data_IF_367986197779
#
_entry.id   IF_367986197779
#
_cell.length_a   1.000
_cell.length_b   1.000
_cell.length_c   1.000
_cell.angle_alpha   90.00
_cell.angle_beta   90.00
_cell.angle_gamma   90.00
#
_symmetry.space_group_name_H-M   'P 1'
#
loop_
_entity.id
_entity.type
_entity.pdbx_description
1 polymer ?
#
# COMPACT_ATOMS: atom_id res chain seq x y z
N UNK A 1 -7.01 12.67 -6.94
CA UNK A 1 -5.47 12.25 -6.58
C UNK A 1 -5.58 10.87 -7.80
N UNK A 2 -4.24 10.46 -8.62
CA UNK A 2 -4.42 8.96 -9.30
C UNK A 2 -2.61 8.51 -8.30
N UNK A 3 -3.36 7.16 -7.51
CA UNK A 3 -2.71 6.97 -6.43
C UNK A 3 -1.97 5.61 -6.91
N UNK A 4 -1.24 4.96 -7.00
CA UNK A 4 -1.06 3.49 -7.10
C UNK A 4 -0.64 2.71 -5.76
N UNK A 5 -1.43 1.56 -5.67
CA UNK A 5 -0.67 0.55 -4.52
C UNK A 5 -0.46 -0.65 -4.98
N UNK A 6 0.86 -1.03 -4.75
CA UNK A 6 1.59 -2.10 -4.98
C UNK A 6 1.42 -3.06 -3.84
N UNK A 7 0.96 -4.26 -3.95
CA UNK A 7 0.72 -5.43 -3.27
C UNK A 7 -0.53 -5.28 -2.20
N UNK A 8 -1.77 -5.09 -2.77
CA UNK A 8 -3.23 -4.93 -2.34
C UNK A 8 -3.17 -6.46 -1.42
N UNK A 9 -2.17 -6.75 -0.12
CA UNK A 9 -2.28 -7.57 1.13
C UNK A 9 -3.43 -6.81 2.23
N UNK A 10 -3.24 -6.91 3.37
CA UNK A 10 -4.09 -6.90 4.57
C UNK A 10 -4.26 -5.16 4.72
N UNK A 11 -2.87 -4.51 5.18
CA UNK A 11 -2.51 -3.19 5.03
C UNK A 11 -3.22 -2.79 3.53
N UNK A 12 -2.27 -2.99 2.77
CA UNK A 12 -2.11 -2.45 1.25
C UNK A 12 -4.11 -2.31 0.53
N UNK A 13 -4.70 -3.19 0.85
CA UNK A 13 -6.04 -3.56 0.37
C UNK A 13 -6.53 -1.95 1.86
N UNK A 14 -6.37 -2.18 2.99
CA UNK A 14 -7.20 -1.20 3.52
C UNK A 14 -7.13 0.47 2.85
N UNK A 15 -5.84 0.43 2.82
CA UNK A 15 -5.40 2.11 2.58
C UNK A 15 -6.30 2.39 1.22
N UNK A 16 -6.02 0.67 0.01
CA UNK A 16 -6.76 1.33 -1.24
C UNK A 16 -7.87 1.77 -1.01
N UNK A 17 -8.84 0.86 -0.33
CA UNK A 17 -10.37 0.91 -0.08
C UNK A 17 -10.70 2.71 0.55
N UNK A 18 -10.09 3.16 1.54
CA UNK A 18 -10.39 4.49 2.02
C UNK A 18 -9.48 5.44 1.31
N UNK A 19 -8.92 5.33 0.30
CA UNK A 19 -8.62 6.04 -1.06
C UNK A 19 -9.37 6.42 -1.97
N UNK A 20 -9.87 5.14 -2.59
CA UNK A 20 -10.85 5.45 -3.17
C UNK A 20 -12.12 5.56 -3.04
N UNK A 21 -12.94 5.38 -1.53
CA UNK A 21 -14.06 5.72 -1.09
C UNK A 21 -13.63 7.57 -0.43
N UNK A 22 -12.25 8.00 -0.65
CA UNK A 22 -12.31 9.47 -0.73
C UNK A 22 -11.69 10.09 -1.80
N UNK A 23 -12.91 9.48 -3.31
CA UNK A 23 -12.43 9.81 -4.59
C UNK A 23 -11.39 9.93 -5.03
N UNK A 24 -10.42 9.22 -4.51
CA UNK A 24 -9.45 9.16 -5.60
C UNK A 24 -8.91 7.94 -6.55
N UNK A 25 -8.78 8.58 -7.55
CA UNK A 25 -8.58 7.02 -8.75
C UNK A 25 -7.66 5.66 -8.23
N UNK A 26 -7.91 4.78 -7.38
CA UNK A 26 -6.96 3.86 -7.15
C UNK A 26 -6.46 2.79 -8.17
N UNK A 27 -5.57 2.80 -8.54
CA UNK A 27 -4.74 1.32 -9.07
C UNK A 27 -4.01 0.66 -8.63
N UNK A 28 -4.33 -0.56 -8.40
CA UNK A 28 -3.72 -1.53 -7.79
C UNK A 28 -3.61 -2.54 -8.51
N UNK A 29 -2.18 -3.15 -8.02
CA UNK A 29 -0.93 -4.04 -9.22
C UNK A 29 -1.03 -5.27 -8.21
N UNK A 30 -1.14 -6.25 -8.56
CA UNK A 30 -1.38 -7.97 -7.71
C UNK A 30 -0.85 -8.66 -8.09
N UNK A 31 -0.82 -9.95 -7.82
CA UNK A 31 -0.70 -11.27 -8.58
C UNK A 31 -1.22 -12.84 -7.52
N UNK A 32 -1.50 -13.65 -8.21
CA UNK A 32 -1.90 -14.90 -7.96
C UNK A 32 -3.10 -15.12 -7.58
N UNK A 33 -3.70 -15.43 -6.77
CA UNK A 33 -4.96 -15.70 -6.28
C UNK A 33 -5.71 -14.34 -5.98
N UNK A 34 -4.61 -13.28 -5.22
CA UNK A 34 -4.98 -12.05 -5.11
C UNK A 34 -5.56 -11.50 -6.16
N UNK A 35 -5.04 -11.61 -7.00
CA UNK A 35 -5.11 -10.58 -8.82
C UNK A 35 -6.22 -11.14 -9.20
N UNK A 36 -6.54 -12.82 -9.60
CA UNK A 36 -7.95 -13.42 -9.91
C UNK A 36 -8.74 -12.85 -9.29
N UNK A 37 -9.23 -12.77 -8.23
CA UNK A 37 -10.52 -12.31 -7.02
C UNK A 37 -10.26 -10.66 -7.38
N UNK A 38 -9.55 -9.59 -7.84
CA UNK A 38 -9.57 -8.62 -7.81
C UNK A 38 -10.28 -8.53 -9.63
N UNK A 39 -9.47 -9.46 -10.34
CA UNK A 39 -10.30 -9.76 -11.36
C UNK A 39 -11.58 -9.46 -11.89
N UNK A 40 -12.42 -10.77 -10.93
CA UNK A 40 -13.51 -10.98 -10.66
C UNK A 40 -14.05 -9.95 -9.89
N UNK A 41 -13.78 -9.34 -8.99
CA UNK A 41 -14.41 -8.13 -7.81
C UNK A 41 -14.22 -6.72 -9.04
N UNK A 42 -13.31 -6.64 -9.71
CA UNK A 42 -13.42 -5.13 -10.15
C UNK A 42 -13.29 -4.46 -9.06
N UNK A 43 -13.07 -4.35 -7.52
CA UNK A 43 -13.06 -3.77 -6.40
C UNK A 43 -12.28 -4.18 -5.60
N UNK A 44 -11.91 -3.65 -4.25
CA UNK A 44 -11.57 -4.06 -3.12
C UNK A 44 -12.64 -4.22 -1.87
N UNK A 45 -13.16 -5.82 -2.01
CA UNK A 45 -14.44 -5.93 -1.01
C UNK A 45 -13.27 -6.29 0.33
N UNK A 46 -14.31 -5.45 1.32
CA UNK A 46 -14.55 -5.83 2.55
C UNK A 46 -14.84 -6.93 2.98
N UNK A 47 -14.45 -7.80 4.54
CA UNK A 47 -15.15 -8.84 5.37
C UNK A 47 -16.98 -8.56 5.62
N UNK A 48 -16.77 -7.16 5.43
CA UNK A 48 -18.62 -7.06 6.36
C UNK A 48 -19.13 -6.73 4.16
N UNK A 49 -18.35 -6.81 2.85
CA UNK A 49 -19.01 -7.10 2.07
C UNK A 49 -19.09 -5.62 1.01
N UNK A 50 -18.33 -4.21 1.94
CA UNK A 50 -18.50 -2.81 1.39
C UNK A 50 -17.73 -3.29 0.25
N UNK A 51 -17.85 -2.22 -0.95
CA UNK A 51 -16.99 -2.63 -2.23
C UNK A 51 -16.19 -1.07 -2.72
N UNK A 52 -14.94 -1.01 -2.97
CA UNK A 52 -14.24 0.05 -3.77
C UNK A 52 -14.24 0.14 -4.85
N UNK A 53 -14.00 0.67 -5.65
CA UNK A 53 -13.46 0.31 -7.46
C UNK A 53 -12.21 0.67 -7.44
N UNK A 54 -11.43 -0.17 -8.05
CA UNK A 54 -10.20 0.05 -8.42
C UNK A 54 -9.58 -0.31 -9.74
N UNK A 55 -9.02 0.79 -10.60
CA UNK A 55 -8.85 0.50 -11.64
C UNK A 55 -7.49 -0.52 -11.76
N UNK A 56 -6.89 -1.34 -12.35
CA UNK A 56 -6.92 -2.76 -12.30
C UNK A 56 -5.46 -2.45 -13.43
N UNK A 57 -3.76 -3.24 -13.15
CA UNK A 57 -2.91 -3.25 -13.46
C UNK A 57 -2.60 -4.53 -14.61
N UNK A 58 -1.55 -3.97 -15.60
CA UNK A 58 -1.61 -5.26 -16.00
C UNK A 58 -0.41 -6.24 -15.64
N UNK A 59 -0.50 -7.74 -15.62
CA UNK A 59 0.26 -8.61 -15.22
C UNK A 59 1.85 -8.18 -15.32
N UNK A 60 2.17 -7.81 -16.06
CA UNK A 60 3.72 -7.20 -16.50
C UNK A 60 4.37 -6.69 -15.62
N UNK A 61 3.44 -5.31 -15.67
CA UNK A 61 4.54 -4.39 -14.86
C UNK A 61 3.95 -4.65 -13.20
N UNK A 62 3.21 -5.67 -12.79
CA UNK A 62 3.20 -5.93 -11.71
C UNK A 62 4.18 -7.31 -11.40
N UNK A 63 4.54 -8.17 -12.87
CA UNK A 63 5.79 -8.81 -12.83
C UNK A 63 7.08 -8.25 -12.09
N UNK A 64 7.06 -7.01 -13.10
CA UNK A 64 8.35 -6.51 -13.07
C UNK A 64 8.53 -6.29 -11.44
N UNK A 65 7.71 -5.20 -10.88
CA UNK A 65 7.80 -4.26 -9.42
C UNK A 65 8.19 -5.62 -8.59
N UNK A 66 7.33 -6.63 -8.56
CA UNK A 66 7.13 -7.95 -7.42
C UNK A 66 8.80 -8.31 -7.67
N UNK A 67 9.41 -8.46 -9.15
CA UNK A 67 11.28 -9.09 -9.22
C UNK A 67 12.23 -7.58 -8.66
N UNK A 68 11.99 -6.89 -9.17
CA UNK A 68 12.72 -5.78 -8.46
C UNK A 68 12.38 -6.11 -6.87
N UNK A 69 11.19 -6.20 -6.29
CA UNK A 69 11.27 -5.69 -4.96
C UNK A 69 11.98 -7.43 -3.89
N UNK A 70 11.93 -8.70 -4.91
CA UNK A 70 12.26 -9.96 -4.14
C UNK A 70 13.75 -9.59 -4.29
N UNK A 71 14.63 -9.08 -5.45
CA UNK A 71 15.80 -8.78 -5.46
C UNK A 71 16.66 -8.64 -4.39
N UNK A 72 17.89 -9.04 -3.88
CA UNK A 72 18.45 -8.93 -2.58
C UNK A 72 19.53 -7.50 -2.94
N UNK A 73 19.65 -7.08 -3.78
CA UNK A 73 20.31 -5.79 -4.12
C UNK A 73 18.90 -5.07 -3.99
N UNK A 74 18.11 -5.01 -4.39
CA UNK A 74 17.48 -3.62 -4.36
C UNK A 74 16.71 -3.73 -2.87
N UNK A 75 16.32 -4.78 -2.10
CA UNK A 75 16.17 -4.97 -0.73
C UNK A 75 17.11 -4.25 0.34
N UNK A 76 18.44 -4.14 -0.07
CA UNK A 76 19.84 -4.10 0.65
C UNK A 76 19.82 -2.67 0.16
N UNK A 77 19.73 -1.97 -0.88
CA UNK A 77 19.78 -0.53 -1.18
C UNK A 77 18.57 0.34 -0.43
N UNK A 78 17.34 -0.46 -0.48
CA UNK A 78 16.43 0.50 -0.04
C UNK A 78 16.40 0.53 1.99
N UNK A 79 16.82 -0.86 2.57
CA UNK A 79 16.98 -1.10 3.76
C UNK A 79 18.08 -0.26 3.89
N UNK A 80 19.33 0.37 3.60
CA UNK A 80 20.09 1.53 4.14
C UNK A 80 19.46 2.69 3.86
N UNK A 81 18.17 3.01 4.07
CA UNK A 81 17.72 4.46 4.57
C UNK A 81 18.23 4.97 5.60
N UNK A 82 18.42 5.50 5.79
CA UNK A 82 19.14 6.60 6.88
C UNK A 82 17.77 6.55 8.08
N UNK A 83 18.09 5.94 9.11
CA UNK A 83 17.69 5.76 10.34
C UNK A 83 16.61 6.79 10.48
N UNK A 84 17.10 8.24 10.18
CA UNK A 84 16.37 9.55 10.26
C UNK A 84 14.90 9.46 9.41
N UNK A 85 14.77 9.06 8.22
CA UNK A 85 14.04 8.44 7.66
C UNK A 85 12.88 8.32 8.15
N UNK A 86 12.91 6.65 9.14
CA UNK A 86 11.66 6.30 9.77
C UNK A 86 11.03 6.98 10.43
N UNK A 87 12.30 7.81 11.66
CA UNK A 87 12.23 8.89 12.60
C UNK A 87 10.80 10.17 11.63
N UNK A 88 11.35 10.45 11.03
CA UNK A 88 11.09 11.96 10.56
C UNK A 88 9.46 11.45 9.57
N UNK A 89 9.21 10.05 9.14
CA UNK A 89 7.89 9.66 9.09
C UNK A 89 7.12 9.71 9.66
N UNK A 90 7.52 8.80 11.11
CA UNK A 90 7.02 8.95 12.54
C UNK A 90 6.47 10.72 12.88
N UNK A 91 6.91 11.24 12.74
CA UNK A 91 7.04 12.91 13.51
C UNK A 91 6.45 13.07 12.48
N UNK A 92 5.88 13.43 10.98
CA UNK A 92 5.06 13.75 10.14
C UNK A 92 3.74 13.68 10.37
N UNK A 93 3.74 12.02 10.84
CA UNK A 93 2.32 11.10 11.03
C UNK A 93 1.99 11.95 12.62
N UNK A 94 2.46 12.28 13.11
CA UNK A 94 1.90 12.78 14.32
C UNK A 94 1.89 14.46 14.23
N UNK A 95 2.39 14.79 13.54
CA UNK A 95 2.48 16.10 13.28
C UNK A 95 0.74 16.45 12.39
N UNK A 96 0.21 15.24 11.35
CA UNK A 96 0.04 15.40 10.57
C UNK A 96 -2.06 15.14 11.43
N UNK A 97 -1.90 14.49 12.80
CA UNK A 97 -3.12 13.15 13.24
C UNK A 97 -2.38 13.55 14.38
N UNK A 98 -2.62 14.55 15.19
CA UNK A 98 -2.03 14.82 17.08
C UNK A 98 -2.92 13.97 17.73
N UNK A 99 -2.11 12.88 18.76
CA UNK A 99 -2.99 12.34 19.72
C UNK A 99 -3.37 10.75 19.44
N UNK A 100 -3.13 10.66 17.80
CA UNK A 100 -3.71 9.24 17.26
C UNK A 100 -2.82 8.69 17.13
N UNK A 101 -1.33 8.72 17.33
CA UNK A 101 -0.49 7.88 16.80
C UNK A 101 0.42 7.71 17.81
N UNK A 102 0.20 7.62 19.06
CA UNK A 102 1.06 7.28 20.55
C UNK A 102 1.53 5.98 20.37
N UNK A 103 1.12 4.61 19.71
CA UNK A 103 2.10 3.59 19.50
C UNK A 103 3.00 3.66 18.79
N UNK A 104 3.21 4.85 18.07
CA UNK A 104 3.92 4.68 16.85
C UNK A 104 5.41 5.52 17.59
N UNK A 105 4.80 6.79 18.05
CA UNK A 105 5.50 7.34 19.32
C UNK A 105 6.85 6.88 19.97
N UNK A 106 5.56 5.63 20.71
CA UNK A 106 6.83 4.90 21.57
C UNK A 106 7.74 3.65 20.80
N UNK A 107 7.88 3.60 19.39
CA UNK A 107 8.67 2.59 18.81
C UNK A 107 10.01 3.41 17.70
N UNK A 108 9.56 4.96 18.23
CA UNK A 108 10.16 5.90 17.40
C UNK A 108 11.79 5.45 17.59
N UNK A 109 12.04 5.23 16.59
CA UNK A 109 13.80 4.78 16.51
C UNK A 109 15.10 6.30 17.02
#
# INVERSE_FOLDING_TARGET
MRIAVIGPGGIGSTFAFQLANAGHQITVVARGARLDQLRCDGAIVTADGERAAVVRYRRSLAGLLWSLTRSNAFRRAVAMGPAAEARALIDQMSAAWPGHTPALLAIRP
#
